data_IF_997493907929
#
_entry.id   IF_997493907929
#
_cell.length_a   1.000
_cell.length_b   1.000
_cell.length_c   1.000
_cell.angle_alpha   90.00
_cell.angle_beta   90.00
_cell.angle_gamma   90.00
#
_symmetry.space_group_name_H-M   'P 1'
#
loop_
_entity.id
_entity.type
_entity.pdbx_description
1 polymer ?
#
# COMPACT_ATOMS: atom_id res chain seq x y z
N UNK A 1 20.04 -15.65 8.01
CA UNK A 1 18.58 -15.49 8.06
C UNK A 1 18.11 -15.86 6.80
N UNK A 2 17.20 -17.17 6.60
CA UNK A 2 16.18 -17.85 5.56
C UNK A 2 15.52 -16.78 4.84
N UNK A 3 16.27 -17.13 3.40
CA UNK A 3 15.49 -16.48 2.28
C UNK A 3 13.87 -16.66 2.25
N UNK A 4 13.40 -15.44 1.89
CA UNK A 4 12.01 -15.29 1.45
C UNK A 4 11.35 -16.77 0.58
N UNK A 5 12.65 -16.87 -0.53
CA UNK A 5 12.56 -18.23 -1.55
C UNK A 5 12.38 -19.40 -0.84
N UNK A 6 13.28 -19.67 0.33
CA UNK A 6 13.07 -20.56 1.61
C UNK A 6 11.71 -20.71 2.10
N UNK A 7 11.78 -19.70 2.72
CA UNK A 7 10.09 -19.59 3.34
C UNK A 7 8.82 -20.56 2.23
N UNK A 8 9.06 -19.75 1.33
CA UNK A 8 8.03 -20.30 0.35
C UNK A 8 7.96 -21.76 0.06
N UNK A 9 9.38 -22.18 -0.36
CA UNK A 9 9.50 -23.37 -0.96
C UNK A 9 9.11 -24.30 0.46
N UNK A 10 9.34 -24.27 1.97
CA UNK A 10 8.93 -25.01 3.11
C UNK A 10 7.46 -25.02 2.55
N UNK A 11 6.89 -24.09 2.55
CA UNK A 11 5.38 -24.40 2.43
C UNK A 11 4.53 -24.97 1.18
N UNK A 12 5.19 -25.24 -0.03
CA UNK A 12 5.26 -26.11 -1.32
C UNK A 12 4.98 -27.73 -1.03
N UNK A 13 4.39 -28.28 -1.66
CA UNK A 13 4.58 -29.53 -1.61
C UNK A 13 6.13 -30.30 -2.58
N UNK A 14 6.02 -31.49 -2.55
CA UNK A 14 7.60 -31.86 -3.62
C UNK A 14 7.16 -31.98 -4.98
N UNK A 15 5.83 -31.64 -5.41
CA UNK A 15 4.98 -31.94 -6.30
C UNK A 15 4.62 -30.67 -7.06
N UNK A 16 5.14 -29.23 -6.38
CA UNK A 16 4.55 -28.10 -6.89
C UNK A 16 5.35 -27.05 -7.11
N UNK A 17 5.38 -26.34 -7.63
CA UNK A 17 6.05 -24.96 -8.38
C UNK A 17 5.38 -23.93 -8.30
N UNK A 18 5.85 -22.97 -8.38
CA UNK A 18 4.67 -21.52 -8.53
C UNK A 18 5.76 -20.53 -9.76
N UNK A 19 4.63 -20.35 -10.79
CA UNK A 19 4.96 -19.32 -11.89
C UNK A 19 4.40 -18.07 -11.46
N UNK A 20 4.95 -16.98 -11.11
CA UNK A 20 4.91 -15.44 -11.07
C UNK A 20 5.21 -14.59 -11.76
N UNK A 21 4.12 -13.51 -11.61
CA UNK A 21 3.85 -13.02 -13.12
C UNK A 21 3.54 -11.57 -12.63
N UNK A 22 2.91 -11.10 -11.12
CA UNK A 22 3.10 -9.93 -10.66
C UNK A 22 4.36 -8.80 -10.60
N UNK A 23 4.07 -8.06 -10.58
CA UNK A 23 5.61 -7.13 -10.45
C UNK A 23 5.54 -7.03 -9.46
N UNK A 24 4.86 -6.67 -8.09
CA UNK A 24 5.08 -6.81 -6.54
C UNK A 24 5.97 -8.18 -6.27
N UNK A 25 5.40 -9.49 -6.70
CA UNK A 25 5.68 -10.72 -6.39
C UNK A 25 7.10 -10.70 -6.81
N UNK A 26 7.16 -10.19 -8.01
CA UNK A 26 8.53 -10.63 -8.90
C UNK A 26 9.38 -9.60 -8.54
N UNK A 27 9.30 -8.42 -7.32
CA UNK A 27 10.16 -7.54 -7.13
C UNK A 27 10.38 -8.22 -5.37
N UNK A 28 9.26 -8.53 -4.92
CA UNK A 28 9.67 -9.34 -3.44
C UNK A 28 10.56 -10.18 -3.12
N UNK A 29 10.59 -11.49 -4.33
CA UNK A 29 11.32 -12.41 -4.41
C UNK A 29 12.47 -12.40 -5.02
N UNK A 30 12.95 -11.18 -6.32
CA UNK A 30 13.72 -11.37 -6.75
C UNK A 30 14.43 -9.97 -6.75
N UNK A 31 14.06 -9.26 -6.14
CA UNK A 31 14.80 -7.69 -6.12
C UNK A 31 14.23 -7.07 -7.40
N UNK A 32 14.18 -7.90 -8.56
CA UNK A 32 13.76 -7.22 -9.72
C UNK A 32 12.92 -5.67 -9.98
N UNK A 33 13.63 -5.12 -10.71
CA UNK A 33 12.58 -3.45 -10.38
C UNK A 33 11.96 -3.53 -11.94
N UNK A 34 11.32 -4.28 -12.97
CA UNK A 34 10.93 -4.26 -13.96
C UNK A 34 10.05 -5.33 -14.16
N UNK A 35 9.07 -4.78 -14.90
CA UNK A 35 7.35 -5.42 -14.74
C UNK A 35 7.92 -6.32 -16.06
N UNK A 36 8.73 -6.48 -16.88
CA UNK A 36 9.06 -7.09 -18.11
C UNK A 36 9.75 -8.66 -17.56
N UNK A 37 9.15 -9.16 -16.51
CA UNK A 37 9.95 -10.21 -16.80
C UNK A 37 8.88 -11.55 -15.45
N UNK A 38 8.88 -13.07 -15.42
CA UNK A 38 8.14 -14.10 -14.61
C UNK A 38 9.71 -14.43 -13.80
N UNK A 39 8.86 -15.16 -12.74
CA UNK A 39 9.70 -16.07 -11.96
C UNK A 39 9.17 -17.29 -12.07
N UNK A 40 10.06 -18.33 -11.89
CA UNK A 40 9.75 -19.83 -11.70
C UNK A 40 10.25 -20.73 -10.60
N UNK A 41 9.51 -20.77 -9.87
CA UNK A 41 10.29 -21.06 -8.53
C UNK A 41 9.91 -22.48 -8.08
N UNK A 42 10.86 -23.56 -8.00
CA UNK A 42 10.81 -24.89 -7.62
C UNK A 42 11.61 -25.29 -6.63
N UNK A 43 11.50 -26.36 -5.71
CA UNK A 43 12.79 -26.95 -4.88
C UNK A 43 13.68 -27.55 -5.49
N UNK A 44 14.02 -27.37 -6.66
CA UNK A 44 14.73 -27.91 -7.82
C UNK A 44 15.62 -26.45 -8.35
N UNK A 45 15.23 -25.67 -8.90
CA UNK A 45 15.63 -24.25 -9.52
C UNK A 45 14.92 -22.77 -9.12
N UNK A 46 15.32 -22.09 -9.56
CA UNK A 46 14.90 -20.58 -9.34
C UNK A 46 15.21 -19.95 -10.57
N UNK A 47 13.92 -19.35 -11.40
CA UNK A 47 14.61 -19.03 -12.98
C UNK A 47 13.79 -17.44 -12.75
N UNK A 48 14.47 -16.58 -13.19
CA UNK A 48 13.68 -15.23 -13.92
C UNK A 48 13.78 -15.46 -15.55
N UNK A 49 12.68 -15.15 -15.63
CA UNK A 49 12.71 -15.18 -17.16
C UNK A 49 12.34 -13.68 -17.61
N UNK A 50 13.10 -13.43 -18.92
CA UNK A 50 13.29 -11.76 -19.28
C UNK A 50 13.49 -11.71 -20.59
N UNK A 51 13.39 -10.71 -21.34
CA UNK A 51 13.65 -10.62 -22.57
C UNK A 51 15.05 -10.24 -22.74
N UNK A 52 15.47 -10.05 -24.12
CA UNK A 52 17.26 -9.58 -24.22
C UNK A 52 17.58 -7.85 -23.56
N UNK A 53 16.86 -7.29 -23.33
CA UNK A 53 16.95 -5.53 -22.98
C UNK A 53 16.87 -5.95 -21.35
N UNK A 54 16.75 -7.09 -20.87
CA UNK A 54 16.50 -7.26 -19.40
C UNK A 54 17.24 -7.77 -18.96
N UNK A 55 18.03 -8.91 -19.67
CA UNK A 55 19.26 -9.93 -19.47
C UNK A 55 20.32 -9.44 -18.19
N UNK A 56 20.67 -8.50 -18.52
CA UNK A 56 22.29 -7.72 -17.86
C UNK A 56 21.64 -7.17 -15.99
N UNK A 57 20.33 -6.26 -15.97
CA UNK A 57 19.96 -6.03 -14.76
C UNK A 57 19.54 -7.15 -14.50
N UNK A 58 18.86 -8.03 -14.67
CA UNK A 58 18.30 -9.76 -14.26
C UNK A 58 19.27 -9.93 -13.29
N UNK A 59 20.99 -10.24 -14.11
CA UNK A 59 21.85 -11.13 -13.68
C UNK A 59 22.76 -10.07 -12.37
N UNK A 60 21.90 -8.69 -12.37
CA UNK A 60 22.91 -7.87 -11.72
C UNK A 60 21.63 -7.88 -10.08
N UNK A 61 20.22 -7.75 -10.52
CA UNK A 61 19.18 -7.48 -9.54
C UNK A 61 19.22 -8.76 -8.83
N UNK A 62 18.49 -9.92 -9.63
CA UNK A 62 17.90 -11.13 -9.05
C UNK A 62 19.20 -12.65 -8.87
N UNK A 63 19.62 -12.15 -8.12
CA UNK A 63 20.57 -13.02 -7.24
C UNK A 63 20.09 -14.10 -6.38
N UNK A 64 20.90 -15.15 -7.99
CA UNK A 64 20.31 -16.26 -6.79
C UNK A 64 19.03 -17.62 -7.88
N UNK A 65 19.15 -16.56 -9.16
CA UNK A 65 18.30 -16.73 -9.99
C UNK A 65 19.02 -17.00 -11.33
N UNK A 66 18.57 -18.16 -12.12
CA UNK A 66 18.96 -18.39 -13.26
C UNK A 66 18.18 -17.60 -14.42
N UNK A 67 18.83 -16.33 -14.95
CA UNK A 67 18.36 -15.93 -16.18
C UNK A 67 18.14 -16.11 -17.47
N UNK A 68 16.89 -16.61 -17.78
CA UNK A 68 16.03 -17.48 -19.08
C UNK A 68 16.11 -16.48 -19.81
N UNK A 69 16.36 -16.33 -21.57
CA UNK A 69 15.56 -15.39 -22.12
C UNK A 69 14.26 -15.98 -22.96
N UNK A 70 13.04 -14.96 -22.85
CA UNK A 70 12.24 -15.64 -23.41
C UNK A 70 11.91 -16.32 -24.20
N UNK A 71 12.55 -15.74 -25.11
CA UNK A 71 12.81 -16.07 -26.14
C UNK A 71 12.75 -17.68 -27.15
N UNK A 72 13.28 -18.25 -25.50
CA UNK A 72 13.65 -19.84 -25.90
C UNK A 72 12.56 -20.47 -25.77
N UNK A 73 11.08 -19.90 -25.22
CA UNK A 73 9.86 -20.16 -25.50
C UNK A 73 9.54 -21.00 -23.83
N UNK A 74 8.44 -20.96 -23.76
CA UNK A 74 7.71 -21.57 -22.49
C UNK A 74 8.05 -22.87 -22.40
N UNK A 75 7.83 -23.53 -23.28
CA UNK A 75 8.34 -25.35 -23.46
C UNK A 75 9.25 -25.32 -22.68
N UNK A 76 10.47 -25.04 -23.08
CA UNK A 76 11.85 -25.21 -23.04
C UNK A 76 11.89 -24.84 -21.03
N UNK A 77 11.13 -23.67 -20.70
CA UNK A 77 11.37 -23.52 -19.50
C UNK A 77 10.56 -24.37 -18.32
N UNK A 78 9.53 -24.56 -18.63
CA UNK A 78 8.46 -25.53 -17.93
C UNK A 78 9.34 -27.13 -18.05
N UNK A 79 9.96 -27.47 -18.89
CA UNK A 79 10.43 -28.56 -18.87
C UNK A 79 11.90 -28.51 -18.49
N UNK A 80 12.13 -27.66 -17.61
CA UNK A 80 13.49 -27.54 -16.81
C UNK A 80 12.75 -28.47 -15.40
N UNK A 81 11.54 -28.08 -14.93
CA UNK A 81 10.94 -28.43 -13.60
C UNK A 81 9.98 -29.85 -13.76
N UNK A 82 10.31 -30.81 -13.02
CA UNK A 82 9.54 -31.96 -12.94
C UNK A 82 8.37 -31.93 -11.94
N UNK A 83 8.04 -30.60 -11.29
CA UNK A 83 6.48 -30.34 -10.76
C UNK A 83 5.37 -30.56 -11.57
N UNK A 84 4.67 -31.40 -10.86
CA UNK A 84 3.53 -31.83 -11.62
C UNK A 84 2.55 -30.10 -11.63
N UNK A 85 2.58 -29.93 -10.47
CA UNK A 85 1.15 -28.35 -10.23
C UNK A 85 2.18 -27.23 -10.54
N UNK A 86 1.70 -26.55 -11.00
CA UNK A 86 2.43 -25.10 -11.56
C UNK A 86 1.49 -23.96 -10.38
N UNK A 87 1.80 -23.50 -9.38
CA UNK A 87 0.97 -22.26 -8.69
C UNK A 87 1.40 -21.12 -9.38
N UNK A 88 0.05 -20.87 -9.77
CA UNK A 88 -0.48 -18.84 -10.73
C UNK A 88 -1.20 -17.92 -9.71
N UNK A 89 -1.38 -16.59 -9.77
CA UNK A 89 -1.71 -15.60 -9.38
C UNK A 89 -3.02 -15.24 -10.08
N UNK A 90 -4.00 -15.80 -9.92
CA UNK A 90 -5.02 -15.91 -10.16
C UNK A 90 -5.74 -14.80 -10.59
N UNK A 91 -5.49 -13.86 -9.44
CA UNK A 91 -6.61 -12.28 -9.68
C UNK A 91 -5.66 -11.65 -10.27
N UNK A 92 -3.99 -11.97 -10.69
CA UNK A 92 -3.82 -10.92 -11.56
C UNK A 92 -3.50 -11.74 -13.22
N UNK A 93 -3.23 -12.55 -13.30
CA UNK A 93 -3.05 -13.44 -14.68
C UNK A 93 -4.29 -13.09 -15.20
N UNK A 94 -4.33 -12.69 -16.73
CA UNK A 94 -5.40 -12.16 -17.08
C UNK A 94 -5.81 -13.85 -17.85
N UNK A 95 -6.51 -14.21 -18.23
CA UNK A 95 -7.60 -15.39 -19.01
C UNK A 95 -6.84 -15.78 -19.92
N UNK A 96 -6.70 -14.55 -20.83
CA UNK A 96 -5.68 -14.99 -22.33
C UNK A 96 -4.28 -15.63 -21.99
N UNK A 97 -3.52 -14.55 -20.85
CA UNK A 97 -2.35 -15.41 -20.87
C UNK A 97 -2.39 -16.89 -20.07
N UNK A 98 -2.92 -16.64 -19.52
CA UNK A 98 -2.92 -18.34 -18.24
C UNK A 98 -3.50 -19.36 -19.74
N UNK A 99 -4.87 -19.23 -20.91
CA UNK A 99 -4.68 -19.91 -21.44
C UNK A 99 -3.34 -19.88 -22.82
N UNK A 100 -2.68 -19.03 -22.85
CA UNK A 100 -1.48 -18.81 -23.95
C UNK A 100 -0.44 -19.43 -23.31
N UNK A 101 -0.17 -19.24 -21.58
CA UNK A 101 1.17 -20.09 -21.15
C UNK A 101 1.12 -21.42 -21.04
N UNK A 102 -0.66 -21.86 -20.32
CA UNK A 102 -0.96 -23.35 -19.88
C UNK A 102 -1.01 -24.24 -21.37
N UNK A 103 -0.97 -23.68 -22.53
CA UNK A 103 -0.80 -24.41 -23.56
C UNK A 103 0.73 -24.64 -23.88
N UNK A 104 1.50 -24.13 -23.25
CA UNK A 104 3.36 -24.31 -22.76
C UNK A 104 3.59 -25.53 -21.94
N UNK A 105 2.84 -25.81 -21.06
CA UNK A 105 3.04 -26.99 -20.03
C UNK A 105 3.38 -27.96 -20.98
N UNK A 106 4.06 -28.89 -20.08
CA UNK A 106 4.63 -30.13 -20.58
C UNK A 106 3.70 -31.20 -20.23
N UNK A 107 3.50 -32.63 -20.63
CA UNK A 107 2.83 -33.04 -20.33
C UNK A 107 2.52 -33.61 -19.03
N UNK A 108 1.57 -33.58 -18.03
CA UNK A 108 1.25 -34.18 -17.12
C UNK A 108 1.46 -32.60 -15.82
N UNK A 109 2.18 -31.68 -16.37
CA UNK A 109 1.92 -30.38 -15.74
C UNK A 109 0.31 -29.65 -15.85
N UNK A 110 0.12 -29.18 -14.80
CA UNK A 110 -1.09 -27.96 -14.55
C UNK A 110 -0.95 -26.61 -14.17
N UNK A 111 -1.50 -25.84 -14.17
CA UNK A 111 -1.69 -24.48 -13.40
C UNK A 111 -3.03 -24.96 -12.41
N UNK A 112 -2.37 -24.02 -11.40
CA UNK A 112 -3.74 -24.34 -10.25
C UNK A 112 -3.33 -22.85 -9.47
N UNK A 113 -4.42 -22.60 -8.71
CA UNK A 113 -4.69 -21.10 -7.95
C UNK A 113 -3.81 -21.35 -7.28
N UNK A 114 -2.75 -20.41 -6.45
CA UNK A 114 -1.90 -20.68 -5.00
C UNK A 114 -1.20 -19.08 -5.18
N UNK A 115 -2.21 -17.84 -5.34
CA UNK A 115 -1.86 -16.63 -4.88
C UNK A 115 -1.78 -16.36 -3.65
N UNK A 116 -2.36 -16.92 -2.51
CA UNK A 116 -2.58 -16.99 -1.42
C UNK A 116 -1.02 -17.15 -1.06
N UNK A 117 -0.60 -18.44 -1.34
CA UNK A 117 0.96 -19.20 -1.21
C UNK A 117 1.77 -17.94 -1.31
N UNK A 118 1.23 -17.36 -2.60
CA UNK A 118 2.67 -16.27 -3.25
C UNK A 118 2.43 -14.90 -2.37
N UNK A 119 1.16 -15.07 -2.02
CA UNK A 119 0.62 -13.09 -1.23
C UNK A 119 1.77 -13.13 -0.08
N UNK A 120 1.15 -14.31 1.09
CA UNK A 120 0.79 -14.21 2.04
C UNK A 120 2.00 -13.65 3.07
N UNK A 121 2.97 -14.31 2.63
CA UNK A 121 4.62 -13.87 2.89
C UNK A 121 4.50 -11.83 2.85
N UNK A 122 4.06 -11.39 2.11
CA UNK A 122 4.06 -9.99 1.99
C UNK A 122 3.29 -9.27 2.90
N UNK A 123 2.46 -10.09 3.85
CA UNK A 123 1.07 -9.45 5.07
C UNK A 123 2.25 -8.81 6.11
N UNK A 124 3.20 -10.24 6.27
CA UNK A 124 3.93 -9.85 7.52
C UNK A 124 5.72 -8.87 7.44
N UNK A 125 6.02 -8.01 7.40
CA UNK A 125 7.51 -6.79 6.85
C UNK A 125 8.12 -7.44 7.75
N UNK A 126 9.33 -7.96 7.18
CA UNK A 126 10.38 -8.04 8.01
C UNK A 126 11.44 -6.40 8.14
N UNK A 127 12.63 -6.64 9.23
CA UNK A 127 12.82 -5.25 9.74
C UNK A 127 13.25 -4.77 8.31
N UNK A 128 14.07 -5.15 7.05
CA UNK A 128 14.54 -4.23 6.01
C UNK A 128 13.34 -3.75 5.40
N UNK A 129 12.12 -4.60 5.54
CA UNK A 129 10.77 -3.62 4.67
C UNK A 129 10.91 -2.78 5.38
N UNK A 130 10.11 -2.69 6.71
CA UNK A 130 9.47 -1.67 7.77
C UNK A 130 10.85 -0.42 7.75
N UNK A 131 11.80 -0.14 7.70
CA UNK A 131 12.68 0.58 7.57
C UNK A 131 12.60 1.37 5.82
N UNK A 132 12.52 0.91 4.86
CA UNK A 132 12.07 1.46 3.67
C UNK A 132 10.65 2.17 3.96
N UNK A 133 9.58 1.47 4.22
CA UNK A 133 8.56 1.99 4.71
C UNK A 133 9.00 3.04 5.51
N UNK A 134 9.30 3.24 6.35
CA UNK A 134 9.54 4.14 7.66
C UNK A 134 10.52 5.47 6.95
N UNK A 135 11.59 5.01 6.21
CA UNK A 135 11.73 6.32 4.77
C UNK A 135 11.03 6.75 3.86
N UNK A 136 10.29 6.19 3.28
CA UNK A 136 9.38 6.22 2.49
C UNK A 136 7.89 7.13 3.06
N UNK A 137 7.86 6.91 4.65
CA UNK A 137 6.49 8.01 4.99
C UNK A 137 7.71 9.12 5.99
N UNK A 138 8.75 8.96 6.48
CA UNK A 138 9.50 10.67 6.38
C UNK A 138 9.76 10.88 5.29
N UNK A 139 9.51 10.97 4.21
CA UNK A 139 9.67 11.60 2.66
C UNK A 139 8.11 12.17 2.98
N UNK A 140 7.10 11.81 3.59
CA UNK A 140 5.74 11.95 3.26
C UNK A 140 5.35 13.61 4.47
N UNK A 141 6.24 12.85 5.92
CA UNK A 141 6.19 14.09 6.82
C UNK A 141 6.93 15.55 6.31
N UNK A 142 8.01 15.30 5.43
CA UNK A 142 9.15 16.81 5.32
C UNK A 142 7.96 17.17 4.44
N UNK A 143 7.25 16.51 3.42
CA UNK A 143 6.41 17.23 2.41
C UNK A 143 5.98 17.80 2.83
N UNK A 144 5.00 17.23 4.22
CA UNK A 144 3.54 18.15 5.08
C UNK A 144 4.33 19.05 5.69
N UNK A 145 5.28 19.07 6.18
CA UNK A 145 6.11 20.40 6.61
C UNK A 145 6.10 21.42 5.55
N UNK A 146 6.65 20.68 4.54
CA UNK A 146 6.82 22.13 3.23
C UNK A 146 6.04 22.36 2.76
N UNK A 147 4.41 22.16 2.43
CA UNK A 147 3.71 22.04 1.83
C UNK A 147 3.19 23.43 2.57
N UNK A 148 3.07 23.36 3.92
CA UNK A 148 2.34 24.15 5.13
C UNK A 148 2.59 25.44 4.61
N UNK A 149 4.03 25.91 4.32
CA UNK A 149 4.16 27.20 3.85
C UNK A 149 3.91 27.48 2.11
N UNK A 150 3.04 27.00 1.44
CA UNK A 150 2.82 26.95 0.22
C UNK A 150 1.52 27.31 0.29
N UNK A 151 0.58 26.83 1.13
CA UNK A 151 -0.89 26.54 1.16
C UNK A 151 -1.32 28.33 1.46
N UNK A 152 -2.22 29.12 0.85
CA UNK A 152 -2.81 30.08 1.16
C UNK A 152 -3.88 30.39 -0.25
N UNK A 153 -4.76 31.21 0.30
CA UNK A 153 -6.09 31.48 -0.41
C UNK A 153 -5.41 31.78 -2.18
N UNK A 154 -6.44 31.56 -2.79
CA UNK A 154 -6.31 31.71 -4.42
C UNK A 154 -5.38 30.58 -4.87
N UNK A 155 -4.18 30.50 -4.02
CA UNK A 155 -3.76 28.65 -4.81
C UNK A 155 -4.60 27.47 -5.41
N UNK A 156 -4.77 27.00 -6.54
CA UNK A 156 -5.49 26.22 -6.74
C UNK A 156 -5.25 24.53 -5.96
N UNK A 157 -5.72 23.23 -6.05
CA UNK A 157 -5.72 22.28 -5.33
C UNK A 157 -4.64 21.69 -6.10
N UNK A 158 -4.30 21.80 -7.34
CA UNK A 158 -3.62 21.29 -7.94
C UNK A 158 -1.92 21.55 -8.42
N UNK A 159 -1.99 22.85 -7.86
CA UNK A 159 -0.51 23.75 -7.22
C UNK A 159 -0.09 22.60 -6.21
N UNK A 160 -0.49 22.83 -5.31
CA UNK A 160 -0.66 21.79 -3.65
C UNK A 160 -0.19 20.65 -4.13
N UNK A 161 -1.06 19.90 -5.03
CA UNK A 161 -0.94 18.71 -5.19
C UNK A 161 0.83 18.42 -5.85
N UNK A 162 0.91 19.22 -7.22
CA UNK A 162 2.31 19.38 -7.94
C UNK A 162 3.54 19.79 -6.50
N UNK A 163 3.52 20.82 -5.70
CA UNK A 163 4.51 21.30 -5.05
C UNK A 163 4.65 20.07 -4.29
N UNK A 164 4.24 18.76 -3.42
CA UNK A 164 3.46 18.02 -3.06
C UNK A 164 4.71 16.87 -3.37
N UNK A 165 3.98 16.46 -4.58
CA UNK A 165 4.74 15.57 -5.95
C UNK A 165 6.24 15.58 -5.75
N UNK A 166 6.41 16.94 -6.28
CA UNK A 166 7.62 17.53 -7.00
C UNK A 166 9.13 17.88 -5.57
N UNK A 167 8.49 17.87 -4.33
CA UNK A 167 9.00 17.56 -3.24
C UNK A 167 9.37 16.10 -3.11
N UNK A 168 8.33 15.39 -2.44
CA UNK A 168 9.03 14.31 -2.05
C UNK A 168 9.76 13.55 -3.32
N UNK A 169 9.60 13.95 -4.94
CA UNK A 169 10.73 13.60 -5.73
C UNK A 169 12.07 13.87 -5.76
N UNK A 170 11.97 15.08 -5.04
CA UNK A 170 13.05 15.53 -4.73
C UNK A 170 14.45 15.22 -3.61
N UNK A 171 13.72 14.64 -3.02
CA UNK A 171 13.60 13.62 -1.23
C UNK A 171 14.01 12.58 -1.60
N UNK A 172 14.45 11.85 -2.86
CA UNK A 172 14.52 10.46 -3.80
C UNK A 172 13.24 9.34 -3.43
N UNK A 173 12.26 10.12 -3.59
CA UNK A 173 11.56 8.99 -3.97
C UNK A 173 11.35 9.05 -5.36
N UNK A 174 11.26 7.65 -5.62
CA UNK A 174 11.04 7.04 -7.04
C UNK A 174 9.84 7.29 -7.89
N UNK A 175 8.82 6.99 -7.11
CA UNK A 175 7.11 7.09 -8.00
C UNK A 175 6.50 7.71 -6.48
N UNK A 176 5.16 7.61 -6.64
CA UNK A 176 4.00 8.70 -6.18
C UNK A 176 3.50 7.06 -5.55
N UNK A 177 2.81 6.76 -4.72
CA UNK A 177 2.45 6.09 -4.23
C UNK A 177 0.71 5.78 -4.80
N UNK A 178 0.24 6.50 -5.07
CA UNK A 178 -1.34 6.66 -5.79
C UNK A 178 -1.21 8.19 -6.31
N UNK A 179 -2.43 8.72 -6.97
CA UNK A 179 -2.44 10.10 -7.36
C UNK A 179 -2.73 11.11 -6.32
N UNK A 180 -1.76 11.84 -5.96
CA UNK A 180 -2.16 12.97 -4.79
C UNK A 180 -3.82 13.74 -4.47
N UNK A 181 -4.24 13.34 -3.79
CA UNK A 181 -5.59 13.93 -3.48
C UNK A 181 -5.32 15.70 -2.59
N UNK A 182 -5.61 16.44 -3.46
CA UNK A 182 -5.65 17.45 -2.62
C UNK A 182 -7.06 18.34 -2.70
N UNK A 183 -8.01 18.07 -1.83
CA UNK A 183 -9.19 18.36 -2.12
C UNK A 183 -10.16 19.28 -0.99
N UNK A 184 -10.21 20.34 -1.21
CA UNK A 184 -10.71 21.74 -0.74
C UNK A 184 -11.90 21.88 -0.43
N UNK A 185 -12.43 22.90 0.78
CA UNK A 185 -14.26 22.86 1.00
C UNK A 185 -14.83 21.84 0.84
N UNK A 186 -15.74 22.35 -0.10
CA UNK A 186 -17.16 21.15 -0.47
C UNK A 186 -16.32 19.97 -0.64
N UNK A 187 -15.29 20.33 -1.80
CA UNK A 187 -14.65 18.91 -2.34
C UNK A 187 -13.92 17.45 -1.33
N UNK A 188 -13.52 18.34 -0.20
CA UNK A 188 -12.96 17.51 0.80
C UNK A 188 -13.88 16.21 1.23
N UNK A 189 -15.38 16.38 1.05
CA UNK A 189 -15.79 15.64 1.11
C UNK A 189 -16.18 14.57 0.44
N UNK A 190 -15.32 14.65 -0.62
CA UNK A 190 -15.16 13.43 -1.62
C UNK A 190 -14.06 12.72 -1.20
N UNK A 191 -13.73 11.50 -0.51
CA UNK A 191 -12.55 10.91 -0.10
C UNK A 191 -11.51 10.24 -1.24
N UNK A 192 -11.74 10.43 -2.13
CA UNK A 192 -10.48 10.02 -3.34
C UNK A 192 -10.74 11.41 -4.35
N UNK A 193 -10.86 12.87 -3.98
CA UNK A 193 -11.37 13.94 -4.63
C UNK A 193 -9.64 14.49 -5.10
N UNK A 194 -9.19 14.20 -6.65
CA UNK A 194 -8.32 14.15 -6.90
C UNK A 194 -8.49 15.49 -7.20
N UNK A 195 -6.96 16.24 -7.06
CA UNK A 195 -6.77 17.94 -7.60
C UNK A 195 -7.09 18.09 -8.89
N UNK A 196 -8.03 19.59 -8.05
CA UNK A 196 -8.55 20.42 -9.80
C UNK A 196 -8.08 21.72 -9.43
N UNK A 197 -8.49 22.70 -10.59
CA UNK A 197 -8.04 23.90 -10.75
C UNK A 197 -8.90 24.62 -9.74
N UNK A 198 -9.94 24.02 -9.07
CA UNK A 198 -10.68 25.15 -7.87
C UNK A 198 -9.64 25.58 -6.90
N UNK A 199 -9.83 26.94 -7.17
CA UNK A 199 -9.13 27.85 -6.19
C UNK A 199 -9.38 27.70 -4.44
N UNK A 200 -8.33 27.34 -3.75
CA UNK A 200 -8.29 27.16 -2.13
C UNK A 200 -9.21 28.99 -1.41
N UNK A 201 -9.91 28.46 -0.40
CA UNK A 201 -10.83 29.84 -0.13
C UNK A 201 -10.50 29.70 1.58
N UNK A 202 -10.71 31.36 1.77
CA UNK A 202 -10.52 31.18 3.20
C UNK A 202 -11.79 30.24 3.82
N UNK A 203 -11.94 29.50 4.81
CA UNK A 203 -12.58 28.69 5.42
C UNK A 203 -12.37 27.33 5.43
N UNK A 204 -11.91 27.06 4.22
CA UNK A 204 -12.03 25.36 3.74
C UNK A 204 -11.25 24.54 4.87
N UNK A 205 -12.00 23.44 4.65
CA UNK A 205 -10.83 22.22 4.75
C UNK A 205 -10.20 22.25 3.62
N UNK A 206 -8.80 21.53 4.13
CA UNK A 206 -7.96 21.63 2.94
C UNK A 206 -7.21 19.77 3.31
N UNK A 207 -8.24 18.75 2.72
CA UNK A 207 -7.96 17.46 3.11
C UNK A 207 -6.50 17.22 1.81
N UNK A 208 -5.22 16.91 2.20
CA UNK A 208 -4.38 16.21 1.72
C UNK A 208 -4.13 15.18 2.03
N UNK A 209 -3.82 14.09 1.26
CA UNK A 209 -3.66 12.72 1.44
C UNK A 209 -2.86 12.24 -0.33
N UNK A 210 -1.45 11.66 0.44
CA UNK A 210 -0.15 11.47 -0.21
C UNK A 210 0.47 10.81 0.29
N UNK A 211 1.57 10.10 -0.54
CA UNK A 211 2.60 9.35 -0.27
C UNK A 211 3.37 8.79 -1.81
N UNK A 212 4.20 7.98 -1.41
CA UNK A 212 5.95 8.16 -2.10
C UNK A 212 6.30 6.52 -2.01
N UNK A 213 6.83 6.28 -3.28
CA UNK A 213 7.84 5.04 -3.30
C UNK A 213 8.91 5.08 -3.29
N UNK A 214 9.96 4.88 -1.87
CA UNK A 214 11.09 4.82 -1.54
C UNK A 214 11.69 3.11 -1.56
N UNK A 215 12.55 3.13 -2.43
CA UNK A 215 13.27 1.65 -2.80
C UNK A 215 12.35 0.57 -3.03
N UNK A 216 11.43 0.44 -3.47
CA UNK A 216 10.44 0.10 -3.75
C UNK A 216 9.07 -0.37 -3.01
N UNK A 217 8.96 0.34 -2.13
CA UNK A 217 8.07 0.46 -0.91
C UNK A 217 7.20 1.79 -0.90
N UNK A 218 5.70 1.74 -0.70
CA UNK A 218 5.11 2.98 -0.49
C UNK A 218 5.27 3.60 1.15
N UNK A 219 4.70 4.82 1.16
CA UNK A 219 4.09 5.46 2.18
C UNK A 219 2.58 6.24 1.72
N UNK A 220 1.94 6.22 3.29
CA UNK A 220 0.94 6.51 2.48
C UNK A 220 0.62 7.95 3.64
N UNK A 221 -0.33 8.97 4.02
CA UNK A 221 -0.67 9.35 5.09
C UNK A 221 -1.85 10.85 4.48
N UNK A 222 -2.73 10.93 5.38
CA UNK A 222 -3.34 12.20 5.51
C UNK A 222 -3.35 13.32 6.45
N UNK A 223 -3.41 14.13 6.29
CA UNK A 223 -3.63 15.60 6.86
C UNK A 223 -4.69 16.17 6.10
N UNK A 224 -5.66 16.93 7.54
CA UNK A 224 -6.29 18.14 6.94
C UNK A 224 -6.16 19.16 7.71
N UNK A 225 -6.07 20.42 7.20
CA UNK A 225 -5.39 21.66 7.91
C UNK A 225 -7.27 22.59 6.92
N UNK A 226 -7.05 23.66 7.88
CA UNK A 226 -8.40 24.13 7.41
C UNK A 226 -7.92 25.77 7.14
N UNK A 227 -7.95 26.31 6.08
CA UNK A 227 -7.36 27.78 5.72
C UNK A 227 -8.04 28.49 6.20
N UNK A 228 -7.36 29.82 7.04
CA UNK A 228 -8.01 30.87 7.68
C UNK A 228 -8.29 30.31 9.00
N UNK A 229 -9.44 30.67 9.66
CA UNK A 229 -10.02 29.79 11.29
C UNK A 229 -11.28 28.99 11.07
N UNK A 230 -11.14 28.31 11.67
CA UNK A 230 -12.15 27.27 11.83
C UNK A 230 -13.17 27.40 12.86
N UNK A 231 -14.21 26.99 12.22
CA UNK A 231 -15.61 27.38 13.09
C UNK A 231 -15.97 26.62 14.26
N UNK A 232 -16.96 26.52 14.77
CA UNK A 232 -16.95 25.17 15.85
C UNK A 232 -17.43 24.68 15.40
N UNK A 233 -18.36 24.24 14.02
CA UNK A 233 -18.75 23.00 13.19
C UNK A 233 -17.50 21.98 12.70
N UNK A 234 -16.38 22.61 12.34
CA UNK A 234 -15.67 21.99 11.75
C UNK A 234 -14.42 21.44 12.85
N UNK A 235 -14.39 22.43 14.23
CA UNK A 235 -13.38 21.97 15.04
C UNK A 235 -14.02 20.80 15.57
N UNK A 236 -15.53 20.97 16.40
CA UNK A 236 -16.31 19.18 16.13
C UNK A 236 -15.73 18.33 15.55
N UNK A 237 -16.00 18.30 14.20
CA UNK A 237 -15.77 16.75 13.77
C UNK A 237 -14.52 16.73 13.00
N UNK A 238 -13.29 17.89 13.01
CA UNK A 238 -11.88 17.18 13.36
C UNK A 238 -11.46 16.64 14.44
N UNK A 239 -11.67 17.33 16.00
CA UNK A 239 -11.81 16.60 16.96
C UNK A 239 -12.28 15.57 16.89
N UNK A 240 -13.40 15.07 16.56
CA UNK A 240 -14.09 14.05 16.55
C UNK A 240 -13.37 12.63 15.34
N UNK A 241 -12.70 12.95 14.74
CA UNK A 241 -12.14 12.34 13.56
C UNK A 241 -10.61 12.08 14.25
N UNK A 242 -9.93 13.19 15.00
CA UNK A 242 -9.06 12.71 15.48
C UNK A 242 -9.00 11.68 16.89
N UNK A 243 -10.06 12.12 17.81
CA UNK A 243 -10.73 10.91 18.88
C UNK A 243 -10.25 9.73 18.52
N UNK A 244 -11.30 9.54 17.19
CA UNK A 244 -11.06 8.20 16.75
C UNK A 244 -9.97 7.32 16.22
N UNK A 245 -8.84 8.04 15.47
CA UNK A 245 -7.87 7.92 14.86
C UNK A 245 -6.73 7.50 16.05
N UNK A 246 -6.94 8.20 17.13
CA UNK A 246 -5.86 8.41 18.30
C UNK A 246 -6.14 7.27 18.89
N UNK A 247 -7.39 7.21 19.62
CA UNK A 247 -8.06 5.80 20.21
C UNK A 247 -7.78 4.43 19.65
N UNK A 248 -7.92 4.44 18.07
CA UNK A 248 -8.16 3.23 17.39
C UNK A 248 -6.59 2.66 17.68
N UNK A 249 -5.71 3.73 17.19
CA UNK A 249 -4.37 3.06 17.22
C UNK A 249 -3.47 2.92 19.05
N UNK A 250 -3.78 3.51 19.77
CA UNK A 250 -3.72 3.33 21.22
C UNK A 250 -4.48 1.90 21.49
N UNK A 251 -5.51 1.44 20.67
CA UNK A 251 -6.35 0.29 21.26
C UNK A 251 -5.89 -1.39 20.42
N UNK A 252 -4.65 -0.94 19.52
CA UNK A 252 -4.24 -1.91 18.48
C UNK A 252 -3.45 -2.60 19.68
N UNK A 253 -3.51 -4.13 19.23
CA UNK A 253 -3.21 -5.11 20.01
C UNK A 253 -2.95 -6.22 19.11
N UNK A 254 -1.66 -6.89 19.05
CA UNK A 254 -1.37 -8.43 18.69
C UNK A 254 -2.47 -9.31 19.02
N UNK A 255 -2.91 -10.40 17.90
CA UNK A 255 -4.24 -10.64 18.44
C UNK A 255 -5.36 -10.39 18.44
N UNK A 256 -5.68 -9.12 17.90
CA UNK A 256 -7.10 -8.89 17.69
C UNK A 256 -7.16 -9.05 16.28
N UNK A 257 -9.01 -9.18 16.37
CA UNK A 257 -9.31 -8.84 15.29
C UNK A 257 -9.30 -7.65 13.78
N UNK A 258 -9.12 -7.66 13.17
CA UNK A 258 -8.93 -6.36 12.31
C UNK A 258 -10.18 -5.99 12.08
N UNK A 259 -11.08 -6.60 12.23
CA UNK A 259 -12.42 -6.19 12.76
C UNK A 259 -13.08 -5.49 14.18
N UNK A 260 -12.27 -6.17 14.56
CA UNK A 260 -12.06 -5.30 15.90
C UNK A 260 -11.71 -4.06 16.27
N UNK A 261 -10.35 -3.42 15.34
CA UNK A 261 -9.74 -2.20 15.41
C UNK A 261 -11.17 -1.21 14.68
N UNK A 262 -11.40 -1.34 13.40
CA UNK A 262 -12.00 -0.97 13.16
C UNK A 262 -13.22 -0.42 13.87
N UNK A 263 -13.88 -1.37 14.15
CA UNK A 263 -14.90 -1.28 15.66
C UNK A 263 -14.28 -0.09 16.39
N UNK A 264 -13.36 0.18 17.10
CA UNK A 264 -13.13 1.10 17.92
C UNK A 264 -13.26 2.65 17.52
N UNK A 265 -12.79 2.84 16.26
CA UNK A 265 -13.05 3.99 15.00
C UNK A 265 -14.36 4.37 14.91
N UNK A 266 -14.62 3.51 14.65
CA UNK A 266 -16.39 3.48 13.87
C UNK A 266 -17.48 3.70 14.75
N UNK A 267 -16.99 3.32 16.33
CA UNK A 267 -18.08 3.36 17.11
C UNK A 267 -17.62 4.95 17.69
N UNK A 268 -16.64 5.67 18.04
CA UNK A 268 -16.66 6.88 18.69
C UNK A 268 -17.12 7.77 17.21
N UNK A 269 -17.15 7.41 15.75
CA UNK A 269 -17.82 8.47 15.29
C UNK A 269 -19.43 8.37 15.26
N UNK A 270 -19.84 7.39 15.56
CA UNK A 270 -21.75 6.66 15.27
C UNK A 270 -22.06 7.60 16.58
N UNK A 271 -21.43 7.69 17.70
CA UNK A 271 -21.56 8.51 18.72
C UNK A 271 -21.91 9.17 18.91
N UNK A 272 -21.04 9.94 18.45
CA UNK A 272 -20.71 11.23 17.71
C UNK A 272 -22.40 12.09 16.87
N UNK A 273 -22.96 10.66 16.04
CA UNK A 273 -23.75 11.11 14.88
C UNK A 273 -23.47 10.88 13.64
N UNK A 274 -22.05 10.77 13.57
CA UNK A 274 -21.57 10.47 12.26
C UNK A 274 -21.05 9.48 11.44
N UNK A 275 -22.34 8.77 12.06
CA UNK A 275 -21.30 6.84 11.77
C UNK A 275 -21.92 6.83 9.82
N UNK A 276 -23.24 7.71 9.66
CA UNK A 276 -23.59 7.56 7.85
C UNK A 276 -22.46 8.27 6.85
N UNK A 277 -21.55 8.93 8.13
CA UNK A 277 -20.58 9.85 7.18
C UNK A 277 -19.14 9.30 7.12
N UNK A 278 -19.11 7.71 7.71
CA UNK A 278 -17.81 7.17 7.54
C UNK A 278 -18.06 6.03 7.17
N UNK A 279 -17.95 6.27 5.48
CA UNK A 279 -18.47 5.16 4.48
C UNK A 279 -17.61 4.27 3.92
N UNK A 280 -16.29 4.46 4.55
CA UNK A 280 -15.05 3.01 4.16
C UNK A 280 -14.37 2.34 5.55
N UNK A 281 -13.47 1.29 4.78
CA UNK A 281 -12.75 0.77 6.05
C UNK A 281 -11.82 1.67 6.93
N UNK A 282 -11.38 1.40 7.85
CA UNK A 282 -10.40 2.36 9.02
C UNK A 282 -9.47 1.86 8.75
N UNK A 283 -8.44 0.96 7.20
CA UNK A 283 -7.45 0.94 7.12
C UNK A 283 -7.01 -0.02 5.83
N UNK A 284 -5.92 0.15 5.39
CA UNK A 284 -5.25 -1.09 4.83
C UNK A 284 -3.91 -1.60 5.37
N UNK A 285 -3.21 -2.48 4.93
CA UNK A 285 -1.84 -2.70 5.32
C UNK A 285 -1.12 -1.77 3.54
N UNK A 286 -0.04 -1.34 3.88
CA UNK A 286 0.75 -0.72 2.89
C UNK A 286 2.26 -1.68 2.76
N UNK A 287 2.59 -2.01 1.35
CA UNK A 287 3.99 -2.30 1.31
C UNK A 287 4.63 -2.35 -0.04
N UNK A 288 4.70 -2.73 -0.70
CA UNK A 288 5.40 -3.41 -2.10
C UNK A 288 4.09 -2.34 -2.90
N UNK A 289 3.11 -2.98 -2.79
CA UNK A 289 1.63 -2.14 -2.90
C UNK A 289 1.47 -1.28 -2.23
N UNK A 290 0.23 -0.12 -2.50
CA UNK A 290 -0.20 0.88 -1.48
C UNK A 290 -1.26 0.14 -1.37
N UNK A 291 -2.31 -1.04 -1.60
CA UNK A 291 -3.18 -1.39 -0.65
C UNK A 291 -2.90 -3.42 -0.72
N UNK A 292 -2.17 -3.32 0.28
CA UNK A 292 -1.82 -5.46 1.08
C UNK A 292 -2.81 -5.81 1.66
N UNK A 293 -2.76 -6.68 2.44
CA UNK A 293 -3.69 -7.59 3.53
C UNK A 293 -2.20 -7.42 4.86
N UNK A 294 -3.41 -7.50 5.57
CA UNK A 294 -4.43 -7.34 5.91
C UNK A 294 -5.11 -5.79 6.06
N UNK A 295 -6.34 -5.57 5.96
CA UNK A 295 -7.39 -4.42 6.26
C UNK A 295 -7.77 -4.47 7.28
N UNK A 296 -8.07 -3.21 8.01
CA UNK A 296 -8.61 -3.05 9.22
C UNK A 296 -9.77 -2.59 8.70
N UNK A 297 -10.91 -3.43 8.44
CA UNK A 297 -12.51 -3.24 7.78
C UNK A 297 -13.41 -3.95 8.95
N UNK A 298 -14.67 -3.83 9.02
CA UNK A 298 -15.90 -4.60 9.77
C UNK A 298 -15.93 -5.60 9.44
N UNK A 299 -15.58 -6.23 8.71
CA UNK A 299 -15.97 -7.82 7.58
C UNK A 299 -14.50 -8.60 7.55
N UNK A 300 -13.50 -7.86 8.15
CA UNK A 300 -12.29 -8.62 8.26
C UNK A 300 -11.96 -9.31 9.70
N UNK A 301 -11.83 -10.74 9.47
CA UNK A 301 -11.74 -11.18 10.58
C UNK A 301 -10.38 -11.96 10.93
N UNK A 302 -9.34 -11.38 10.10
CA UNK A 302 -7.70 -11.91 10.08
C UNK A 302 -7.32 -10.84 11.52
N UNK A 303 -6.56 -11.63 11.70
CA UNK A 303 -5.66 -11.61 13.04
C UNK A 303 -4.56 -10.59 12.78
N UNK A 304 -4.46 -9.49 13.70
CA UNK A 304 -3.48 -8.32 13.95
C UNK A 304 -1.99 -9.37 14.60
N UNK A 305 -1.18 -9.13 13.79
CA UNK A 305 -0.05 -9.81 13.95
C UNK A 305 1.66 -8.65 14.07
N UNK A 306 2.04 -8.85 14.79
CA UNK A 306 3.54 -8.24 14.42
C UNK A 306 4.26 -8.49 12.67
N UNK A 307 5.20 -7.08 12.89
CA UNK A 307 5.08 -7.16 11.57
C UNK A 307 4.06 -6.62 10.37
N UNK A 308 2.67 -6.38 10.54
CA UNK A 308 2.03 -6.06 9.79
C UNK A 308 2.15 -4.54 9.98
N UNK A 309 2.23 -3.70 8.72
CA UNK A 309 2.40 -2.32 8.02
C UNK A 309 0.84 -1.90 7.89
N UNK A 310 0.14 -1.00 8.42
CA UNK A 310 -1.43 -1.11 8.13
C UNK A 310 -1.70 1.11 8.19
N UNK A 311 -2.41 1.36 7.67
CA UNK A 311 -2.98 2.64 7.84
C UNK A 311 -3.94 2.41 8.94
N UNK A 312 -4.40 4.24 9.34
CA UNK A 312 -5.20 4.29 10.37
C UNK A 312 -5.66 5.34 9.97
N UNK A 313 -7.01 5.45 9.17
CA UNK A 313 -7.39 6.78 8.12
C UNK A 313 -9.01 7.04 8.46
N UNK A 314 -9.20 7.10 9.74
CA UNK A 314 -11.05 7.38 10.17
C UNK A 314 -11.01 8.93 9.45
N UNK A 315 -12.30 8.61 8.45
CA UNK A 315 -12.97 10.03 8.14
C UNK A 315 -14.44 10.35 8.43
N UNK A 316 -14.72 11.84 8.38
CA UNK A 316 -15.92 11.78 8.05
C UNK A 316 -16.33 13.24 7.52
N UNK A 317 -17.20 12.67 6.34
CA UNK A 317 -17.44 13.58 4.92
C UNK A 317 -18.78 13.71 5.01
N UNK A 318 -19.07 15.30 4.77
CA UNK A 318 -20.54 15.68 5.15
C UNK A 318 -20.80 16.40 3.98
N UNK A 319 -21.86 15.63 2.83
CA UNK A 319 -22.14 16.61 1.18
C UNK A 319 -22.54 17.67 1.57
N UNK A 320 -21.92 18.78 0.70
CA UNK A 320 -22.32 20.28 0.44
C UNK A 320 -21.26 21.17 2.20
N UNK A 321 -20.91 20.34 2.93
CA UNK A 321 -20.20 20.96 3.95
C UNK A 321 -18.32 20.58 3.55
N UNK A 322 -18.07 19.65 3.94
CA UNK A 322 -16.44 19.46 3.60
C UNK A 322 -16.32 18.53 4.54
N UNK A 323 -15.41 17.32 4.34
CA UNK A 323 -15.15 16.20 5.34
C UNK A 323 -13.44 16.36 5.83
N UNK A 324 -13.05 15.49 6.55
CA UNK A 324 -11.66 15.32 7.31
C UNK A 324 -11.81 13.77 7.57
N UNK A 325 -10.27 13.46 7.04
CA UNK A 325 -9.27 12.21 6.93
C UNK A 325 -8.25 12.90 8.01
N UNK A 326 -7.37 11.76 9.05
CA UNK A 326 -6.63 12.05 9.94
C UNK A 326 -5.81 10.49 9.69
N UNK A 327 -4.91 10.34 9.65
CA UNK A 327 -4.22 9.05 9.15
C UNK A 327 -2.68 9.03 9.34
N UNK A 328 -2.20 7.84 9.84
CA UNK A 328 -1.02 7.59 10.17
C UNK A 328 -0.75 5.94 9.94
N UNK A 329 0.64 5.60 9.50
CA UNK A 329 0.96 4.31 8.87
C UNK A 329 1.39 4.17 10.40
N UNK A 330 1.46 3.25 10.52
CA UNK A 330 2.08 2.29 11.68
C UNK A 330 2.43 0.89 11.82
N UNK A 331 3.18 0.11 12.44
CA UNK A 331 3.77 -1.42 12.40
C UNK A 331 3.62 -1.62 13.61
N UNK A 332 2.93 -2.86 13.30
CA UNK A 332 2.71 -3.85 14.80
C UNK A 332 4.33 -4.57 15.51
N UNK A 333 4.40 -4.05 16.11
CA UNK A 333 5.96 -4.28 17.11
C UNK A 333 5.28 -4.58 18.59
N UNK A 334 5.86 -6.12 19.01
CA UNK A 334 5.81 -6.31 20.50
C UNK A 334 4.81 -6.20 20.81
N UNK A 335 3.76 -6.80 20.23
CA UNK A 335 2.26 -6.71 20.32
C UNK A 335 1.73 -5.59 20.68
N UNK A 336 2.02 -4.03 20.05
CA UNK A 336 1.45 -2.70 20.07
C UNK A 336 1.71 -2.12 18.70
N UNK A 337 0.84 -1.38 18.42
CA UNK A 337 1.10 -0.46 17.32
C UNK A 337 2.38 0.53 17.54
N UNK A 338 3.19 0.70 17.12
CA UNK A 338 4.31 1.84 16.53
C UNK A 338 4.05 2.65 15.19
N UNK A 339 3.83 4.13 15.72
CA UNK A 339 3.40 4.90 14.75
C UNK A 339 4.68 4.86 13.99
N UNK A 340 5.24 5.45 12.27
CA UNK A 340 5.39 5.75 11.78
C UNK A 340 5.50 7.20 10.97
N UNK A 341 4.37 7.64 11.09
CA UNK A 341 3.95 8.89 10.94
C UNK A 341 4.63 10.04 12.12
N UNK A 342 4.87 10.86 11.57
CA UNK A 342 5.21 11.87 12.37
C UNK A 342 5.00 13.44 12.56
N UNK A 343 4.06 13.62 11.61
CA UNK A 343 3.30 14.94 11.31
C UNK A 343 2.25 15.16 12.37
N UNK A 344 1.86 16.60 12.71
CA UNK A 344 0.90 16.50 13.76
C UNK A 344 -0.44 16.81 13.19
N UNK A 345 -1.26 15.86 14.31
CA UNK A 345 -2.43 15.90 14.18
C UNK A 345 -3.47 16.70 14.48
N UNK A 346 -2.79 17.40 15.42
CA UNK A 346 -4.29 18.88 15.46
C UNK A 346 -3.99 19.59 14.24
N UNK A 347 -5.18 20.14 14.98
CA UNK A 347 -5.80 20.92 13.96
C UNK A 347 -5.29 22.31 13.69
N UNK A 348 -4.22 22.36 12.02
CA UNK A 348 -3.87 23.05 12.02
C UNK A 348 -4.81 24.40 11.18
N UNK A 349 -4.79 25.73 11.46
CA UNK A 349 -5.09 26.69 10.79
C UNK A 349 -3.90 27.57 10.33
N UNK A 350 -3.93 27.61 8.97
CA UNK A 350 -3.14 28.71 8.10
C UNK A 350 -4.09 29.92 7.23
#
# INVERSE_FOLDING_TARGET
>A
MQSRIDKLCEKMHDNEAVFISSYPNIFYYSGFTSEDAYLLISHSGKYIITDSRYTIQAREQAKGFEVIDIAKGFEKIFSRIDEKYIGFEESYMSVAENKRIRAKLKDGQDFVEMQNLINKPREIKDECEIKKIAEAEKIGDMAFEYILGRIKEGVTEREIAFDLEFFMKKQGATALSFDTISASGIRSAMPHGIATDKKIENGDFLTLDFGCVFEGYCSDMTRTVVVGKANDKQKEIYNTVLKAQTTAIDAIKAGMKCSEVDGVARKIITDAGYGENFGHSLGHSVGIEIHENPSFSPKNNAVVQNGNVITVEPGIYIDGFGGVRIEDLIVVQNGKAVNLTSSPKELIEI
#
